data_IF_963053626897
#
_entry.id   IF_963053626897
#
_cell.length_a   1.000
_cell.length_b   1.000
_cell.length_c   1.000
_cell.angle_alpha   90.00
_cell.angle_beta   90.00
_cell.angle_gamma   90.00
#
_symmetry.space_group_name_H-M   'P 1'
#
loop_
_entity.id
_entity.type
_entity.pdbx_description
1 polymer ?
#
# COMPACT_ATOMS: atom_id res chain seq x y z
N UNK A 1 8.87 -70.53 23.67
CA UNK A 1 9.88 -69.38 24.55
C UNK A 1 9.50 -68.38 25.05
N UNK A 2 9.79 -67.58 25.93
CA UNK A 2 9.50 -67.05 26.68
C UNK A 2 8.93 -65.55 26.30
N UNK A 3 7.84 -65.16 26.88
CA UNK A 3 7.05 -63.91 27.19
C UNK A 3 7.56 -63.41 27.98
N UNK A 4 8.49 -62.66 27.57
CA UNK A 4 9.31 -61.44 28.83
C UNK A 4 8.64 -60.00 28.77
N UNK A 5 7.56 -59.84 29.77
CA UNK A 5 7.02 -58.18 29.52
C UNK A 5 6.16 -58.52 28.80
N UNK A 6 4.79 -57.82 29.22
CA UNK A 6 3.47 -58.03 28.81
C UNK A 6 3.09 -56.72 27.94
N UNK A 7 3.29 -56.72 27.37
CA UNK A 7 3.11 -55.02 25.86
C UNK A 7 2.58 -55.98 24.94
N UNK A 8 1.49 -56.05 24.45
CA UNK A 8 0.78 -56.78 23.67
C UNK A 8 1.53 -55.89 22.60
N UNK A 9 1.65 -56.76 21.19
CA UNK A 9 2.45 -55.95 20.25
C UNK A 9 1.34 -55.30 19.26
N UNK A 10 0.31 -54.90 19.64
CA UNK A 10 -0.27 -53.95 18.53
C UNK A 10 -0.11 -52.19 19.45
N UNK A 11 0.05 -52.56 21.09
CA UNK A 11 0.30 -51.17 21.67
C UNK A 11 1.97 -50.79 21.36
N UNK A 12 2.83 -51.74 20.94
CA UNK A 12 3.77 -51.11 20.50
C UNK A 12 3.83 -50.84 19.03
N UNK A 13 3.20 -51.27 17.93
CA UNK A 13 2.42 -50.80 16.25
C UNK A 13 2.11 -49.26 16.48
N UNK A 14 0.62 -48.72 17.47
CA UNK A 14 0.67 -47.58 18.37
C UNK A 14 1.62 -47.02 18.57
N UNK A 15 2.57 -47.14 19.40
CA UNK A 15 3.73 -46.74 19.79
C UNK A 15 4.67 -46.13 18.76
N UNK A 16 4.74 -46.69 17.84
CA UNK A 16 5.57 -46.86 16.93
C UNK A 16 5.09 -45.84 15.27
N UNK A 17 3.91 -45.75 15.82
CA UNK A 17 3.03 -44.88 14.76
C UNK A 17 2.90 -43.39 14.95
N UNK A 18 2.38 -43.08 16.46
CA UNK A 18 2.61 -42.01 17.48
C UNK A 18 3.81 -41.32 16.95
N UNK A 19 4.96 -42.72 17.31
CA UNK A 19 6.43 -41.86 17.23
C UNK A 19 6.81 -40.93 15.86
N UNK A 20 6.50 -42.10 15.01
CA UNK A 20 6.03 -41.70 13.24
C UNK A 20 6.12 -40.48 13.07
N UNK A 21 4.66 -39.67 13.66
CA UNK A 21 4.08 -38.45 13.53
C UNK A 21 4.72 -37.53 14.03
N UNK A 22 4.92 -37.88 15.54
CA UNK A 22 6.04 -36.98 16.06
C UNK A 22 7.66 -36.73 15.13
N UNK A 23 8.21 -37.96 14.74
CA UNK A 23 9.08 -37.54 13.93
C UNK A 23 9.00 -36.55 12.31
N UNK A 24 7.86 -37.00 11.62
CA UNK A 24 7.35 -36.42 10.65
C UNK A 24 7.14 -34.75 11.19
N UNK A 25 6.72 -34.55 11.77
CA UNK A 25 5.88 -33.24 12.65
C UNK A 25 7.93 -32.63 12.96
N UNK A 26 9.06 -33.19 13.75
CA UNK A 26 9.67 -32.42 13.78
C UNK A 26 10.90 -32.57 12.32
N UNK A 27 10.46 -32.93 11.23
CA UNK A 27 11.35 -32.75 10.29
C UNK A 27 10.74 -31.85 9.50
N UNK A 28 9.19 -31.76 10.01
CA UNK A 28 8.53 -30.74 8.90
C UNK A 28 9.06 -28.83 9.32
N UNK A 29 9.01 -28.95 10.80
CA UNK A 29 9.91 -28.15 11.79
C UNK A 29 11.29 -27.63 11.39
N UNK A 30 11.73 -28.77 10.79
CA UNK A 30 13.17 -28.20 10.48
C UNK A 30 13.29 -27.75 8.67
N UNK A 31 12.33 -28.55 8.06
CA UNK A 31 12.46 -27.72 6.58
C UNK A 31 11.81 -26.57 6.30
N UNK A 32 10.92 -25.95 7.17
CA UNK A 32 10.20 -24.87 6.76
C UNK A 32 10.75 -23.81 7.24
N UNK A 33 11.88 -23.18 7.32
CA UNK A 33 12.48 -22.22 7.32
C UNK A 33 12.31 -20.69 8.62
N UNK A 34 11.61 -21.81 9.63
CA UNK A 34 11.20 -21.37 10.93
C UNK A 34 12.12 -20.70 11.71
N UNK A 35 13.27 -21.60 11.57
CA UNK A 35 14.80 -20.77 11.99
C UNK A 35 14.66 -19.57 11.65
N UNK A 36 14.70 -18.51 11.04
CA UNK A 36 14.70 -17.17 10.43
C UNK A 36 13.53 -16.48 11.79
N UNK A 37 12.91 -17.42 12.45
CA UNK A 37 12.30 -16.68 13.61
C UNK A 37 12.44 -16.64 14.65
N UNK A 38 13.13 -17.59 14.75
CA UNK A 38 13.65 -18.41 16.05
C UNK A 38 14.73 -17.60 16.39
N UNK A 39 16.07 -17.42 15.33
CA UNK A 39 17.32 -16.35 15.33
C UNK A 39 16.84 -15.26 16.24
N UNK A 40 15.58 -14.31 15.26
CA UNK A 40 15.42 -13.09 15.16
C UNK A 40 15.43 -13.22 16.53
N UNK A 41 13.92 -14.13 17.08
CA UNK A 41 13.94 -13.64 18.70
C UNK A 41 15.07 -14.08 19.79
N UNK A 42 15.81 -14.87 19.42
CA UNK A 42 17.17 -15.27 20.16
C UNK A 42 17.78 -13.99 20.39
N UNK A 43 18.22 -13.59 19.01
CA UNK A 43 19.04 -11.93 18.82
C UNK A 43 17.92 -10.78 19.41
N UNK A 44 16.57 -10.62 19.20
CA UNK A 44 15.96 -9.66 20.13
C UNK A 44 16.32 -9.81 21.76
N UNK A 45 16.69 -10.72 22.23
CA UNK A 45 16.64 -10.74 23.74
C UNK A 45 17.70 -10.78 24.08
N UNK A 46 18.79 -11.00 23.41
CA UNK A 46 20.17 -11.05 23.97
C UNK A 46 21.06 -9.30 23.34
N UNK A 47 20.31 -8.98 22.41
CA UNK A 47 21.11 -7.80 22.06
C UNK A 47 20.85 -6.62 23.24
N UNK A 48 21.58 -5.97 24.28
CA UNK A 48 20.92 -5.00 24.91
C UNK A 48 20.99 -3.59 24.41
N UNK A 49 19.63 -3.52 24.66
CA UNK A 49 18.88 -1.93 23.67
C UNK A 49 19.88 -1.17 24.89
N UNK A 50 20.70 -0.15 24.20
CA UNK A 50 21.04 0.36 24.85
C UNK A 50 20.35 1.88 25.35
N UNK A 51 20.34 1.71 26.78
CA UNK A 51 19.88 2.73 27.90
C UNK A 51 19.78 3.88 27.71
N UNK A 52 21.04 4.13 26.98
CA UNK A 52 21.27 5.50 26.63
C UNK A 52 20.69 6.16 25.58
N UNK A 53 19.33 5.76 25.08
CA UNK A 53 18.72 6.52 24.11
C UNK A 53 19.74 6.06 22.96
N UNK A 54 20.49 6.20 22.52
CA UNK A 54 20.84 5.38 21.47
C UNK A 54 19.92 4.45 20.11
N UNK A 55 19.71 4.81 19.00
CA UNK A 55 19.38 3.66 18.12
C UNK A 55 20.02 2.66 18.21
N UNK A 56 18.88 1.49 18.46
CA UNK A 56 19.78 0.17 18.24
C UNK A 56 20.33 -0.02 16.71
N UNK A 57 21.21 -0.62 16.78
CA UNK A 57 22.09 -1.25 15.59
C UNK A 57 21.25 -2.36 15.20
N UNK A 58 20.56 -1.67 13.91
CA UNK A 58 19.87 -2.68 13.10
C UNK A 58 20.64 -3.52 12.30
N UNK A 59 20.48 -4.80 12.21
CA UNK A 59 21.52 -5.28 10.76
C UNK A 59 21.32 -4.65 9.60
N UNK A 60 22.01 -4.68 9.16
CA UNK A 60 21.94 -3.77 7.12
C UNK A 60 21.04 -4.25 6.44
N UNK A 61 20.75 -5.09 6.37
CA UNK A 61 19.41 -6.43 5.46
C UNK A 61 18.40 -5.28 5.95
N UNK A 62 17.60 -5.15 7.73
CA UNK A 62 17.07 -4.53 8.04
C UNK A 62 16.85 -2.78 7.58
N UNK A 63 18.07 -2.47 7.76
CA UNK A 63 18.57 -0.92 7.39
C UNK A 63 18.12 -0.50 5.90
N UNK A 64 18.56 -1.69 5.05
CA UNK A 64 18.21 -1.53 3.68
C UNK A 64 16.77 -1.90 3.01
N UNK A 65 15.94 -2.87 3.86
CA UNK A 65 14.73 -3.02 3.69
C UNK A 65 13.69 -1.50 4.43
N UNK A 66 14.27 -1.17 5.60
CA UNK A 66 13.16 0.40 5.70
C UNK A 66 13.63 1.68 4.54
N UNK A 67 14.90 1.49 4.03
CA UNK A 67 15.10 2.60 3.18
C UNK A 67 14.52 1.97 1.99
N UNK A 68 14.32 1.13 1.55
CA UNK A 68 13.31 0.85 0.04
C UNK A 68 12.60 1.04 0.26
N UNK A 69 11.71 0.04 1.65
CA UNK A 69 10.28 0.83 1.77
C UNK A 69 9.76 2.18 2.10
N UNK A 70 10.76 3.25 2.51
CA UNK A 70 10.46 4.65 2.37
C UNK A 70 10.62 5.01 1.08
N UNK A 71 11.88 4.62 0.52
CA UNK A 71 11.58 4.98 -1.18
C UNK A 71 10.42 4.91 -2.22
N UNK A 72 10.15 3.40 -2.28
CA UNK A 72 8.90 3.28 -2.33
C UNK A 72 7.44 3.89 -2.27
N UNK A 73 7.13 4.05 -1.34
CA UNK A 73 6.24 5.23 -0.61
C UNK A 73 6.40 6.38 -1.06
N UNK A 74 7.70 7.35 -0.98
CA UNK A 74 7.61 8.27 -1.64
C UNK A 74 7.47 8.32 -3.19
N UNK A 75 7.99 7.30 -3.86
CA UNK A 75 8.24 6.81 -5.32
C UNK A 75 6.18 7.00 -5.77
N UNK A 76 5.35 6.55 -4.34
CA UNK A 76 3.79 5.97 -4.95
C UNK A 76 3.36 7.78 -4.72
N UNK A 77 3.74 8.67 -3.44
CA UNK A 77 3.34 9.33 -3.35
C UNK A 77 3.13 10.57 -4.63
N UNK A 78 4.47 10.77 -5.34
CA UNK A 78 5.30 10.99 -6.00
C UNK A 78 4.12 11.06 -7.54
N UNK A 79 4.07 9.66 -7.76
CA UNK A 79 3.10 9.38 -9.12
C UNK A 79 1.64 9.68 -8.73
N UNK A 80 1.43 9.55 -7.12
CA UNK A 80 -0.27 10.22 -7.06
C UNK A 80 -0.22 11.94 -7.17
N UNK A 81 0.64 12.27 -6.94
CA UNK A 81 0.50 13.62 -6.99
C UNK A 81 0.66 14.34 -8.20
N UNK A 82 0.85 13.66 -9.40
CA UNK A 82 1.55 14.19 -10.63
C UNK A 82 0.07 14.74 -11.23
N UNK A 83 0.12 15.73 -11.69
CA UNK A 83 -0.19 16.67 -12.87
C UNK A 83 -1.88 16.16 -13.07
N UNK A 84 -1.28 15.22 -13.94
CA UNK A 84 -2.19 14.70 -15.04
C UNK A 84 -2.85 13.47 -14.29
N UNK A 85 -2.78 13.26 -13.07
CA UNK A 85 -4.15 12.47 -12.42
C UNK A 85 -4.75 13.70 -11.06
N UNK A 86 -4.11 14.50 -11.13
CA UNK A 86 -4.63 15.66 -10.36
C UNK A 86 -4.17 17.03 -10.74
N UNK A 87 -4.92 17.29 -11.59
CA UNK A 87 -4.82 18.80 -12.48
C UNK A 87 -4.80 20.08 -11.42
N UNK A 88 -4.33 21.17 -11.16
CA UNK A 88 -4.53 21.88 -10.09
C UNK A 88 -5.04 23.10 -11.27
N UNK A 89 -6.26 23.76 -10.58
CA UNK A 89 -7.23 24.81 -11.25
C UNK A 89 -6.26 26.00 -10.78
N UNK A 90 -6.36 26.65 -11.95
CA UNK A 90 -5.15 27.89 -11.90
C UNK A 90 -6.32 28.84 -11.21
N UNK A 91 -4.87 29.48 -10.53
CA UNK A 91 -5.93 30.64 -9.63
C UNK A 91 -6.51 31.62 -10.25
N UNK A 92 -7.50 32.07 -10.80
CA UNK A 92 -8.04 33.48 -11.12
C UNK A 92 -8.83 34.01 -10.63
N UNK A 93 -9.86 33.59 -9.42
CA UNK A 93 -10.57 34.26 -8.50
C UNK A 93 -10.09 33.92 -6.76
N UNK A 94 -9.92 32.58 -6.78
CA UNK A 94 -9.81 32.04 -5.62
C UNK A 94 -8.46 31.78 -5.03
N UNK A 95 -7.65 32.23 -4.32
CA UNK A 95 -5.94 31.91 -4.44
C UNK A 95 -6.17 30.55 -3.67
N UNK A 96 -5.36 29.14 -4.29
CA UNK A 96 -5.66 28.37 -3.68
C UNK A 96 -3.86 28.55 -2.51
N UNK A 97 -4.08 28.32 -1.02
CA UNK A 97 -2.94 28.52 -0.90
C UNK A 97 -1.57 27.88 -0.82
N UNK A 98 -0.74 27.73 -0.44
CA UNK A 98 0.20 27.63 -0.82
C UNK A 98 1.01 26.36 0.13
N UNK A 99 0.67 26.69 1.45
CA UNK A 99 0.84 26.00 2.24
C UNK A 99 0.67 24.78 2.36
N UNK A 100 1.36 23.45 2.84
CA UNK A 100 0.37 22.28 3.15
C UNK A 100 -0.24 22.25 3.89
N UNK A 101 0.42 23.38 5.14
CA UNK A 101 -0.65 22.76 6.21
C UNK A 101 -0.92 24.31 6.84
N UNK A 102 -2.01 24.31 7.28
CA UNK A 102 -2.84 25.75 7.51
C UNK A 102 -3.42 25.66 8.66
N UNK A 103 -2.41 26.05 9.90
CA UNK A 103 -3.46 26.68 10.72
C UNK A 103 -4.14 27.81 11.23
N UNK A 104 -5.61 27.89 11.29
CA UNK A 104 -6.46 28.89 11.07
C UNK A 104 -6.63 28.95 13.08
N UNK A 105 -5.90 30.27 13.60
CA UNK A 105 -6.67 30.69 15.07
C UNK A 105 -7.27 31.50 14.89
N UNK A 106 -8.67 31.46 15.74
CA UNK A 106 -9.53 32.42 16.01
C UNK A 106 -9.79 32.52 17.60
N UNK A 107 -10.00 33.51 17.88
CA UNK A 107 -10.14 33.66 19.46
C UNK A 107 -11.91 33.49 19.81
N UNK A 108 -11.99 32.57 21.13
CA UNK A 108 -13.09 31.85 21.58
C UNK A 108 -13.45 30.44 20.79
N UNK A 109 -12.30 30.10 20.16
CA UNK A 109 -12.62 28.57 19.48
C UNK A 109 -11.01 28.17 19.33
N UNK A 110 -11.06 26.67 19.78
CA UNK A 110 -9.87 25.59 19.46
C UNK A 110 -8.94 26.03 17.61
N UNK A 111 -7.90 26.01 18.12
CA UNK A 111 -7.00 26.27 16.83
C UNK A 111 -7.23 24.72 15.58
N UNK A 112 -7.76 25.24 14.73
CA UNK A 112 -8.18 24.85 13.29
C UNK A 112 -6.95 23.92 12.35
N UNK A 113 -6.85 23.02 12.24
CA UNK A 113 -5.45 22.66 11.38
C UNK A 113 -6.22 22.13 10.52
N UNK A 114 -5.52 22.41 8.69
CA UNK A 114 -6.12 21.82 7.77
C UNK A 114 -4.53 21.86 6.87
N UNK A 115 -5.16 20.04 6.82
CA UNK A 115 -3.68 19.26 6.02
C UNK A 115 -4.05 18.98 4.17
N UNK A 116 -3.47 19.54 3.56
CA UNK A 116 -3.60 18.65 2.28
C UNK A 116 -2.64 17.54 2.02
N UNK A 117 -3.64 16.57 1.84
CA UNK A 117 -2.99 15.35 1.77
C UNK A 117 -2.94 14.71 0.20
N UNK A 118 -3.35 16.24 -0.60
CA UNK A 118 -2.85 15.45 -2.19
C UNK A 118 -3.51 14.03 -2.30
N UNK A 119 -2.68 13.78 -3.16
CA UNK A 119 -3.27 12.53 -4.00
C UNK A 119 -3.36 11.20 -3.05
N UNK A 120 -3.03 10.99 -1.97
CA UNK A 120 -2.77 9.87 -0.69
C UNK A 120 -4.10 9.04 -0.99
N UNK A 121 -5.08 9.38 -1.49
CA UNK A 121 -6.43 8.67 -0.91
C UNK A 121 -6.81 8.03 -2.61
N UNK A 122 -6.05 8.51 -3.75
CA UNK A 122 -6.68 8.71 -5.22
C UNK A 122 -6.38 7.07 -5.71
N UNK A 123 -7.22 6.15 -5.84
CA UNK A 123 -6.87 5.11 -6.83
C UNK A 123 -6.80 5.77 -7.96
N UNK A 124 -5.46 5.57 -8.51
CA UNK A 124 -5.05 5.15 -9.84
C UNK A 124 -5.57 4.87 -10.93
N UNK A 125 -6.18 3.81 -11.13
CA UNK A 125 -6.38 2.98 -12.24
C UNK A 125 -8.05 3.15 -12.05
N UNK A 126 -8.60 3.88 -11.08
CA UNK A 126 -9.99 4.20 -11.63
C UNK A 126 -10.07 5.54 -12.27
N UNK A 127 -8.93 6.49 -11.24
CA UNK A 127 -8.61 8.22 -12.40
C UNK A 127 -8.25 7.79 -13.69
N UNK A 128 -7.60 6.71 -13.92
CA UNK A 128 -7.48 6.91 -15.06
C UNK A 128 -7.97 6.06 -16.30
N UNK A 129 -8.84 5.31 -15.74
CA UNK A 129 -10.38 5.20 -16.21
C UNK A 129 -11.45 6.18 -16.06
N UNK A 130 -11.13 6.94 -15.95
CA UNK A 130 -12.04 8.07 -15.62
C UNK A 130 -11.60 9.27 -16.72
N UNK A 131 -10.23 9.65 -16.74
CA UNK A 131 -9.42 10.30 -17.70
C UNK A 131 -9.75 9.93 -18.97
N UNK A 132 -9.66 8.16 -19.26
CA UNK A 132 -9.60 7.89 -20.84
C UNK A 132 -11.64 7.97 -21.15
N UNK A 133 -12.42 8.10 -20.08
CA UNK A 133 -13.57 8.25 -20.33
C UNK A 133 -13.60 9.38 -20.93
N UNK A 134 -13.42 10.39 -20.36
CA UNK A 134 -13.33 12.15 -20.37
C UNK A 134 -13.25 12.58 -21.68
N UNK A 135 -11.66 12.15 -22.06
CA UNK A 135 -11.53 11.83 -24.00
C UNK A 135 -11.90 11.56 -24.71
N UNK A 136 -13.13 10.12 -24.27
CA UNK A 136 -13.88 9.71 -25.30
C UNK A 136 -15.14 10.53 -25.61
N UNK A 137 -15.64 10.85 -24.41
CA UNK A 137 -16.71 11.79 -23.88
C UNK A 137 -16.54 13.31 -24.89
N UNK A 138 -15.00 13.93 -24.52
CA UNK A 138 -14.43 15.49 -25.34
C UNK A 138 -15.07 15.22 -26.85
N UNK A 139 -14.16 13.96 -26.95
CA UNK A 139 -13.98 13.50 -28.84
C UNK A 139 -15.69 13.66 -29.26
N UNK A 140 -16.72 13.26 -28.62
CA UNK A 140 -18.02 13.12 -29.42
C UNK A 140 -18.71 14.26 -29.40
N UNK A 141 -18.59 15.01 -28.14
CA UNK A 141 -18.90 16.28 -28.15
C UNK A 141 -18.60 17.11 -29.03
N UNK A 142 -16.95 17.21 -29.39
CA UNK A 142 -16.41 18.47 -30.47
C UNK A 142 -17.48 17.71 -31.63
N UNK A 143 -17.53 16.31 -32.31
CA UNK A 143 -17.59 16.16 -33.77
C UNK A 143 -19.39 16.73 -33.81
N UNK A 144 -20.06 16.42 -32.19
CA UNK A 144 -21.27 16.82 -32.13
C UNK A 144 -21.73 18.65 -32.67
N UNK A 145 -20.37 18.94 -32.05
CA UNK A 145 -20.52 20.44 -32.35
C UNK A 145 -19.82 21.08 -33.23
N UNK A 146 -19.40 20.28 -34.06
CA UNK A 146 -19.09 20.51 -35.30
C UNK A 146 -19.94 20.33 -36.34
N UNK A 147 -20.87 19.20 -36.22
CA UNK A 147 -22.03 19.01 -37.00
C UNK A 147 -23.18 19.39 -36.80
N UNK A 148 -23.43 20.81 -35.54
CA UNK A 148 -24.46 21.44 -35.30
C UNK A 148 -23.77 22.88 -36.00
N UNK A 149 -22.96 22.91 -35.72
CA UNK A 149 -22.12 24.54 -36.80
C UNK A 149 -22.27 24.11 -37.91
N UNK A 150 -22.27 23.06 -38.92
CA UNK A 150 -22.37 23.16 -40.07
C UNK A 150 -23.68 22.88 -40.15
N UNK A 151 -25.09 22.73 -39.80
CA UNK A 151 -26.19 22.61 -39.94
C UNK A 151 -26.62 24.01 -39.76
N UNK A 152 -25.74 24.87 -39.01
CA UNK A 152 -26.51 25.98 -38.14
C UNK A 152 -26.19 27.01 -39.64
N UNK A 153 -24.56 26.79 -40.20
CA UNK A 153 -24.23 27.17 -41.21
C UNK A 153 -25.48 27.33 -42.84
N UNK A 154 -25.60 25.84 -43.02
CA UNK A 154 -26.24 25.50 -44.03
C UNK A 154 -28.14 26.19 -44.07
N UNK A 155 -28.48 26.07 -42.52
CA UNK A 155 -29.87 27.25 -42.48
C UNK A 155 -29.64 28.13 -42.52
N UNK A 156 -28.27 28.84 -42.23
CA UNK A 156 -28.57 30.36 -42.53
C UNK A 156 -28.04 30.61 -44.37
N UNK A 157 -27.42 30.03 -44.74
CA UNK A 157 -27.58 30.16 -46.20
C UNK A 157 -29.22 29.87 -47.04
N UNK A 158 -29.61 28.87 -46.15
CA UNK A 158 -31.06 28.45 -46.94
C UNK A 158 -31.92 29.86 -46.93
N UNK A 159 -31.88 30.93 -45.88
CA UNK A 159 -32.50 32.13 -45.85
C UNK A 159 -31.94 33.14 -46.30
N UNK A 160 -30.84 33.12 -46.81
CA UNK A 160 -30.43 34.37 -48.14
C UNK A 160 -30.63 34.27 -48.94
#
# INVERSE_FOLDING_TARGET
MEHILGVDSSDVQLSAELRKDAHEADQLEQEENRDAARQRYQQLYWESVPEDGREPIVPASLEHAKSTAKRYAKAEEAYKSNPRLMPRVKDSITRTPKEKVQVVTKDGRPSMKFVDVGGHFIEVDERLRRIAESERRAKINARKVEEKKAAALERRAARS
#
